data_IF_569077924364
#
_entry.id   IF_569077924364
#
_cell.length_a   1.000
_cell.length_b   1.000
_cell.length_c   1.000
_cell.angle_alpha   90.00
_cell.angle_beta   90.00
_cell.angle_gamma   90.00
#
_symmetry.space_group_name_H-M   'P 1'
#
loop_
_entity.id
_entity.type
_entity.pdbx_description
1 polymer ?
#
# COMPACT_ATOMS: atom_id res chain seq x y z
N UNK A 1 20.59 10.52 -5.27
CA UNK A 1 19.33 10.63 -6.11
C UNK A 1 19.85 11.13 -7.05
N UNK A 2 21.06 11.67 -7.48
CA UNK A 2 21.59 12.07 -8.66
C UNK A 2 22.21 11.31 -9.86
N UNK A 3 21.98 10.26 -9.25
CA UNK A 3 22.62 8.84 -10.44
C UNK A 3 21.29 7.75 -10.86
N UNK A 4 20.08 8.19 -10.76
CA UNK A 4 18.76 6.98 -11.12
C UNK A 4 18.03 7.82 -11.97
N UNK A 5 18.48 7.01 -13.36
CA UNK A 5 17.63 7.77 -14.44
C UNK A 5 15.84 7.69 -14.53
N UNK A 6 15.62 9.36 -14.72
CA UNK A 6 14.00 9.25 -14.76
C UNK A 6 12.95 8.40 -15.63
N UNK A 7 13.83 7.99 -16.49
CA UNK A 7 13.35 6.70 -17.72
C UNK A 7 12.95 5.45 -16.35
N UNK A 8 14.35 4.84 -15.73
CA UNK A 8 13.91 3.63 -15.25
C UNK A 8 12.81 3.91 -13.84
N UNK A 9 12.84 5.17 -13.28
CA UNK A 9 11.60 5.33 -12.26
C UNK A 9 10.24 5.20 -12.96
N UNK A 10 10.10 6.37 -14.20
CA UNK A 10 9.09 5.81 -14.66
C UNK A 10 8.63 4.61 -15.33
N UNK A 11 9.23 3.80 -16.06
CA UNK A 11 9.46 1.94 -16.49
C UNK A 11 8.93 1.47 -15.09
N UNK A 12 9.13 1.39 -14.11
CA UNK A 12 9.16 0.68 -12.31
C UNK A 12 7.72 1.52 -12.18
N UNK A 13 7.36 2.36 -12.11
CA UNK A 13 5.92 2.89 -11.90
C UNK A 13 4.97 2.16 -12.56
N UNK A 14 5.02 2.49 -13.94
CA UNK A 14 4.19 1.73 -15.19
C UNK A 14 4.06 0.33 -14.90
N UNK A 15 5.02 -0.06 -15.10
CA UNK A 15 5.23 -1.80 -14.74
C UNK A 15 4.53 -2.29 -13.27
N UNK A 16 4.22 -1.49 -12.30
CA UNK A 16 4.15 -1.74 -11.05
C UNK A 16 2.60 -1.35 -11.22
N UNK A 17 2.05 -0.14 -11.97
CA UNK A 17 0.80 -0.16 -11.95
C UNK A 17 -0.24 -1.12 -12.82
N UNK A 18 0.64 -1.43 -14.11
CA UNK A 18 -0.30 -2.39 -14.79
C UNK A 18 -0.57 -4.07 -14.12
N UNK A 19 1.08 -4.18 -13.34
CA UNK A 19 1.31 -5.31 -12.59
C UNK A 19 0.15 -5.84 -11.75
N UNK A 20 -0.26 -4.43 -10.75
CA UNK A 20 -1.69 -4.11 -9.96
C UNK A 20 -2.55 -4.58 -10.60
N UNK A 21 -3.04 -4.04 -11.60
CA UNK A 21 -4.30 -3.73 -12.65
C UNK A 21 -4.43 -5.27 -12.91
N UNK A 22 -3.26 -5.57 -13.72
CA UNK A 22 -2.93 -7.46 -13.77
C UNK A 22 -3.60 -8.82 -12.76
N UNK A 23 -2.88 -8.02 -11.55
CA UNK A 23 -3.44 -8.63 -10.63
C UNK A 23 -4.78 -8.93 -9.85
N UNK A 24 -5.49 -7.78 -9.83
CA UNK A 24 -6.83 -7.91 -10.09
C UNK A 24 -7.80 -8.52 -11.15
N UNK A 25 -7.44 -9.16 -12.54
CA UNK A 25 -7.96 -9.37 -13.09
C UNK A 25 -8.32 -11.06 -12.90
N UNK A 26 -7.50 -11.91 -12.01
CA UNK A 26 -8.07 -13.56 -11.80
C UNK A 26 -9.34 -13.02 -10.80
N UNK A 27 -9.49 -11.97 -10.21
CA UNK A 27 -10.64 -11.70 -9.47
C UNK A 27 -12.29 -11.32 -10.52
N UNK A 28 -11.73 -11.04 -11.52
CA UNK A 28 -12.91 -10.65 -12.32
C UNK A 28 -13.37 -11.77 -13.77
N UNK A 29 -12.31 -12.58 -13.48
CA UNK A 29 -12.72 -14.12 -14.62
C UNK A 29 -13.26 -15.43 -14.02
N UNK A 30 -14.29 -15.62 -14.98
CA UNK A 30 -14.91 -16.70 -14.60
C UNK A 30 -15.80 -16.53 -13.01
N UNK A 31 -16.62 -15.23 -12.65
CA UNK A 31 -16.73 -14.97 -12.08
C UNK A 31 -18.70 -14.57 -12.41
N UNK A 32 -19.53 -14.44 -11.12
CA UNK A 32 -20.98 -14.52 -11.47
C UNK A 32 -21.11 -13.07 -11.70
N UNK A 33 -22.23 -12.88 -12.45
CA UNK A 33 -22.29 -11.37 -12.76
C UNK A 33 -22.41 -10.79 -11.38
N UNK A 34 -22.94 -10.66 -10.26
CA UNK A 34 -22.64 -10.37 -8.90
C UNK A 34 -21.65 -9.01 -8.80
N UNK A 35 -20.25 -10.05 -9.10
CA UNK A 35 -19.35 -9.76 -8.68
C UNK A 35 -18.75 -7.95 -9.98
N UNK A 36 -18.70 -8.38 -11.51
CA UNK A 36 -19.05 -7.78 -12.18
C UNK A 36 -19.84 -6.00 -11.62
N UNK A 37 -21.31 -6.67 -11.00
CA UNK A 37 -22.23 -5.47 -10.84
C UNK A 37 -21.87 -4.82 -9.89
N UNK A 38 -20.92 -5.37 -8.65
CA UNK A 38 -20.31 -4.65 -7.39
C UNK A 38 -18.90 -3.93 -7.49
N UNK A 39 -18.27 -4.33 -8.58
CA UNK A 39 -17.54 -3.77 -9.69
C UNK A 39 -17.74 -2.01 -10.00
N UNK A 40 -18.50 -2.35 -10.69
CA UNK A 40 -19.16 -1.37 -11.58
C UNK A 40 -19.89 -0.10 -10.82
N UNK A 41 -20.46 -0.42 -9.51
CA UNK A 41 -21.04 0.03 -8.85
C UNK A 41 -20.21 0.66 -7.85
N UNK A 42 -18.98 0.01 -7.49
CA UNK A 42 -17.85 0.32 -6.53
C UNK A 42 -17.35 1.67 -7.16
N UNK A 43 -16.84 1.55 -8.43
CA UNK A 43 -16.04 2.29 -8.95
C UNK A 43 -17.52 3.47 -9.48
N UNK A 44 -18.38 3.06 -9.63
CA UNK A 44 -19.54 4.28 -9.76
C UNK A 44 -19.24 5.27 -8.37
N UNK A 45 -19.12 4.72 -7.25
CA UNK A 45 -19.31 5.21 -5.64
C UNK A 45 -17.90 5.85 -6.06
N UNK A 46 -17.08 5.75 -6.69
CA UNK A 46 -15.06 6.14 -6.48
C UNK A 46 -15.58 7.50 -6.95
N UNK A 47 -15.52 7.34 -8.38
CA UNK A 47 -15.69 8.55 -9.16
C UNK A 47 -16.91 9.48 -9.22
N UNK A 48 -18.20 9.26 -8.49
CA UNK A 48 -19.12 10.29 -8.58
C UNK A 48 -19.71 10.61 -7.20
N UNK A 49 -19.01 9.71 -6.43
CA UNK A 49 -19.58 10.49 -4.57
C UNK A 49 -18.88 11.35 -4.42
N UNK A 50 -17.34 12.08 -4.59
CA UNK A 50 -17.01 13.67 -4.65
C UNK A 50 -17.42 14.23 -5.61
N UNK A 51 -18.35 14.33 -6.18
CA UNK A 51 -19.22 15.27 -6.52
C UNK A 51 -21.05 15.47 -5.94
N UNK A 52 -21.12 14.79 -4.78
CA UNK A 52 -21.99 15.00 -4.00
C UNK A 52 -21.64 16.46 -3.15
N UNK A 53 -22.43 17.19 -3.19
CA UNK A 53 -22.10 18.78 -2.64
C UNK A 53 -22.68 18.67 -0.88
N UNK A 54 -21.29 19.39 -0.59
CA UNK A 54 -21.22 18.99 1.36
C UNK A 54 -20.37 17.67 1.33
N UNK A 55 -21.25 16.80 1.41
CA UNK A 55 -20.55 15.45 2.28
C UNK A 55 -19.99 14.55 1.51
N UNK A 56 -19.80 15.11 -0.05
CA UNK A 56 -18.67 14.29 -0.68
C UNK A 56 -16.96 14.39 -1.20
N UNK A 57 -17.11 16.01 -0.38
CA UNK A 57 -16.34 16.63 -0.01
C UNK A 57 -15.08 16.43 1.45
N UNK A 58 -16.03 15.51 2.58
CA UNK A 58 -15.59 15.26 3.94
C UNK A 58 -15.39 14.07 4.20
N UNK A 59 -15.52 13.31 3.44
CA UNK A 59 -15.36 11.91 3.75
C UNK A 59 -14.93 10.99 2.10
N UNK A 60 -13.70 10.40 2.49
CA UNK A 60 -12.62 9.68 1.37
C UNK A 60 -13.75 8.64 0.78
N UNK A 61 -13.95 8.87 -0.51
CA UNK A 61 -15.17 8.06 -1.32
C UNK A 61 -14.30 6.29 -1.33
N UNK A 62 -13.17 5.69 -1.63
CA UNK A 62 -12.77 4.51 -1.22
C UNK A 62 -14.01 4.06 0.31
N UNK A 63 -13.71 4.59 1.35
CA UNK A 63 -14.41 4.67 2.40
C UNK A 63 -15.56 3.94 2.50
N UNK A 64 -16.28 5.32 1.52
CA UNK A 64 -17.44 5.17 1.60
C UNK A 64 -17.86 3.63 0.18
N UNK A 65 -17.11 3.34 -0.71
CA UNK A 65 -17.82 2.45 -1.29
C UNK A 65 -17.42 0.54 -0.46
N UNK A 66 -16.54 0.98 0.16
CA UNK A 66 -16.45 0.24 1.20
C UNK A 66 -17.45 -0.54 2.20
N UNK A 67 -18.02 0.50 2.80
CA UNK A 67 -18.65 0.23 3.71
C UNK A 67 -20.18 0.27 3.33
N UNK A 68 -20.33 0.71 1.64
CA UNK A 68 -21.81 0.30 1.54
C UNK A 68 -21.99 -0.90 0.37
N UNK A 69 -21.07 -1.19 -0.29
CA UNK A 69 -20.91 -2.63 -0.70
C UNK A 69 -20.87 -3.64 0.35
N UNK A 70 -20.28 -3.59 1.28
CA UNK A 70 -20.48 -4.30 2.28
C UNK A 70 -21.41 -4.87 2.89
N UNK A 71 -22.26 -3.55 3.27
CA UNK A 71 -23.60 -3.67 3.93
C UNK A 71 -24.77 -4.50 2.93
N UNK A 72 -24.19 -3.96 1.74
CA UNK A 72 -24.90 -4.65 0.41
C UNK A 72 -25.28 -5.80 0.32
N UNK A 73 -23.90 -6.06 0.61
CA UNK A 73 -23.42 -7.99 0.16
C UNK A 73 -24.19 -8.52 1.06
N UNK A 74 -23.88 -8.16 2.54
CA UNK A 74 -24.67 -8.63 3.63
C UNK A 74 -26.17 -8.70 4.03
N UNK A 75 -26.61 -7.64 3.31
CA UNK A 75 -28.29 -7.18 3.42
C UNK A 75 -29.01 -8.34 2.74
N UNK A 76 -28.31 -8.39 0.70
CA UNK A 76 -29.03 -9.72 0.04
C UNK A 76 -28.50 -10.74 0.10
N UNK A 77 -27.32 -10.85 0.97
CA UNK A 77 -27.25 -12.35 1.55
C UNK A 77 -25.94 -12.71 -0.12
N UNK A 78 -25.59 -11.96 -0.71
CA UNK A 78 -24.46 -11.84 -1.74
C UNK A 78 -23.51 -12.85 -1.90
N UNK A 79 -23.75 -14.10 -2.18
CA UNK A 79 -22.55 -15.14 -2.01
C UNK A 79 -21.57 -14.83 -3.41
N UNK A 80 -20.43 -13.76 -2.59
CA UNK A 80 -19.36 -13.18 -3.54
C UNK A 80 -18.30 -13.71 -2.70
N UNK A 81 -17.24 -13.90 -3.08
CA UNK A 81 -15.64 -14.48 -3.04
C UNK A 81 -15.46 -13.46 -1.61
N UNK A 82 -15.12 -13.09 -0.52
CA UNK A 82 -14.85 -12.37 0.67
C UNK A 82 -12.98 -12.29 0.77
N UNK A 83 -12.67 -11.57 1.48
CA UNK A 83 -11.64 -11.39 2.05
C UNK A 83 -10.78 -12.40 3.44
N UNK A 84 -12.15 -12.99 4.03
CA UNK A 84 -12.17 -14.02 4.57
C UNK A 84 -11.39 -15.21 3.84
N UNK A 85 -12.16 -15.41 2.80
CA UNK A 85 -11.50 -16.65 1.81
C UNK A 85 -10.14 -16.26 1.14
N UNK A 86 -9.54 -15.08 1.32
CA UNK A 86 -8.11 -14.85 0.74
C UNK A 86 -6.94 -15.62 1.55
N UNK A 87 -7.17 -15.60 3.27
CA UNK A 87 -6.45 -15.44 4.13
C UNK A 87 -6.92 -15.32 5.50
N UNK A 88 -6.24 -15.56 7.15
CA UNK A 88 -6.40 -15.53 7.72
C UNK A 88 -6.53 -13.82 8.16
N UNK A 89 -7.43 -12.99 8.86
CA UNK A 89 -6.78 -11.78 9.56
C UNK A 89 -6.30 -12.18 10.94
N UNK A 90 -5.30 -10.74 11.41
CA UNK A 90 -4.97 -11.02 12.55
C UNK A 90 -5.59 -10.95 13.89
N UNK A 91 -6.18 -11.80 14.50
CA UNK A 91 -6.62 -11.86 15.75
C UNK A 91 -5.86 -11.62 17.28
N UNK A 92 -4.83 -11.33 16.81
CA UNK A 92 -3.90 -11.01 18.06
C UNK A 92 -2.72 -9.88 17.54
N UNK A 93 -1.74 -9.29 18.53
CA UNK A 93 -1.12 -8.57 18.52
C UNK A 93 0.17 -9.32 18.03
N UNK A 94 1.04 -9.18 16.59
CA UNK A 94 2.44 -9.44 16.36
C UNK A 94 3.25 -9.56 17.72
N UNK A 95 3.62 -10.67 17.57
CA UNK A 95 4.48 -11.59 18.49
C UNK A 95 5.52 -11.74 17.68
N UNK A 96 7.40 -11.89 18.95
CA UNK A 96 8.22 -11.90 18.22
C UNK A 96 8.64 -13.38 17.53
N UNK A 97 8.33 -13.66 16.06
CA UNK A 97 9.09 -14.19 15.64
C UNK A 97 10.48 -14.51 15.15
N UNK A 98 11.14 -15.44 15.05
CA UNK A 98 12.02 -15.99 14.09
C UNK A 98 11.88 -16.79 12.87
N UNK A 99 12.08 -16.31 11.99
CA UNK A 99 11.91 -16.94 10.97
C UNK A 99 12.15 -18.39 10.64
N UNK A 100 11.24 -19.31 10.18
CA UNK A 100 11.72 -20.49 10.34
C UNK A 100 12.05 -21.42 8.89
N UNK A 101 13.25 -20.83 8.62
CA UNK A 101 13.73 -20.69 7.56
C UNK A 101 15.70 -21.50 7.72
N UNK A 102 16.16 -22.22 6.85
CA UNK A 102 17.47 -22.70 6.91
C UNK A 102 18.30 -21.30 6.90
N UNK A 103 19.45 -21.49 7.56
CA UNK A 103 19.60 -20.14 8.02
C UNK A 103 21.10 -20.44 7.59
N UNK A 104 21.12 -21.06 6.42
CA UNK A 104 22.45 -21.47 5.80
C UNK A 104 22.65 -20.46 4.18
N UNK A 105 23.91 -20.29 3.36
CA UNK A 105 24.21 -19.80 2.22
C UNK A 105 23.20 -20.00 1.24
N UNK A 106 22.56 -21.07 1.23
CA UNK A 106 21.38 -21.08 -0.22
C UNK A 106 20.62 -20.25 -0.05
N UNK A 107 19.92 -20.13 1.05
CA UNK A 107 18.43 -19.32 1.57
C UNK A 107 19.12 -17.92 1.64
N UNK A 108 20.36 -17.50 1.77
CA UNK A 108 20.95 -16.19 1.61
C UNK A 108 20.78 -15.84 0.21
N UNK A 109 21.67 -17.08 -0.66
CA UNK A 109 21.43 -16.72 -1.82
C UNK A 109 20.28 -16.59 -2.87
N UNK A 110 18.79 -17.17 -2.28
CA UNK A 110 17.81 -17.07 -3.03
C UNK A 110 17.67 -15.35 -2.74
N UNK A 111 17.13 -15.60 -1.45
CA UNK A 111 16.41 -14.20 -0.96
C UNK A 111 17.31 -12.55 -0.95
N UNK A 112 18.09 -13.02 -1.28
CA UNK A 112 19.56 -11.44 -1.78
C UNK A 112 19.15 -10.50 -2.97
N UNK A 113 18.53 -11.43 -4.03
CA UNK A 113 18.75 -10.48 -5.29
C UNK A 113 17.41 -9.86 -5.07
N UNK A 114 16.40 -10.64 -4.26
CA UNK A 114 15.02 -10.25 -4.00
C UNK A 114 15.08 -8.91 -2.82
N UNK A 115 15.80 -9.08 -1.86
CA UNK A 115 16.01 -8.14 -0.97
C UNK A 115 16.88 -6.63 -1.43
N UNK A 116 17.82 -6.48 -2.07
CA UNK A 116 18.39 -6.25 -3.06
C UNK A 116 17.14 -5.29 -4.13
N UNK A 117 16.78 -5.84 -4.60
CA UNK A 117 15.84 -5.23 -5.03
C UNK A 117 14.51 -4.36 -4.15
N UNK A 118 14.06 -4.74 -3.56
CA UNK A 118 13.13 -4.37 -2.36
C UNK A 118 13.91 -3.26 -1.49
N UNK A 119 14.87 -3.18 -1.33
CA UNK A 119 15.29 -2.23 -0.56
C UNK A 119 16.05 -0.90 -1.25
N UNK A 120 16.58 -1.38 -3.09
CA UNK A 120 16.83 -0.15 -3.38
C UNK A 120 15.61 0.43 -3.89
N UNK A 121 14.24 0.00 -4.08
CA UNK A 121 12.63 0.91 -4.55
C UNK A 121 12.44 1.03 -2.98
N UNK A 122 12.84 0.59 -1.71
CA UNK A 122 11.76 1.18 -0.76
C UNK A 122 12.99 2.90 -0.36
N UNK A 123 13.90 2.29 -0.96
CA UNK A 123 14.99 3.85 -0.29
C UNK A 123 14.64 4.76 -1.42
N UNK A 124 14.31 4.61 -2.59
CA UNK A 124 13.97 5.50 -3.84
C UNK A 124 12.83 6.04 -2.97
N UNK A 125 11.38 5.03 -3.00
CA UNK A 125 10.17 5.74 -2.54
C UNK A 125 10.03 6.41 -1.30
N UNK A 126 11.21 6.37 -0.44
CA UNK A 126 11.08 7.06 0.99
C UNK A 126 12.07 8.16 0.76
N UNK A 127 13.04 8.15 0.05
CA UNK A 127 13.99 9.45 -0.42
C UNK A 127 13.09 10.74 -1.20
N UNK A 128 11.84 10.37 -2.26
CA UNK A 128 11.00 10.63 -3.56
C UNK A 128 10.00 11.29 -2.18
N UNK A 129 9.47 10.66 -1.60
CA UNK A 129 8.29 11.13 -0.43
C UNK A 129 8.79 12.14 0.47
N UNK A 130 10.13 11.91 1.01
CA UNK A 130 10.54 12.74 2.26
C UNK A 130 10.82 14.12 1.30
N UNK A 131 11.39 13.95 -0.19
CA UNK A 131 11.56 15.55 -0.88
C UNK A 131 10.13 16.16 -1.16
N UNK A 132 9.47 15.37 -1.21
CA UNK A 132 7.63 16.28 -1.56
C UNK A 132 7.07 16.67 -0.48
N UNK A 133 7.52 15.78 0.77
CA UNK A 133 6.67 16.65 1.81
C UNK A 133 8.10 17.32 2.18
N UNK A 134 8.98 17.69 2.14
CA UNK A 134 10.26 18.52 2.69
C UNK A 134 9.71 20.15 1.72
N UNK A 135 9.58 20.04 0.20
CA UNK A 135 8.59 20.62 -0.70
C UNK A 135 7.22 21.38 -0.12
N UNK A 136 6.41 20.48 0.81
CA UNK A 136 5.24 21.05 1.00
C UNK A 136 5.19 21.54 2.53
N UNK A 137 6.35 21.36 3.23
CA UNK A 137 6.20 22.03 4.49
C UNK A 137 7.34 23.06 4.74
N UNK A 138 7.97 23.48 3.60
CA UNK A 138 9.29 24.03 3.47
C UNK A 138 10.37 23.67 4.14
N UNK A 139 10.33 22.60 4.70
CA UNK A 139 11.66 21.76 5.79
C UNK A 139 12.24 20.92 5.16
N UNK A 140 13.82 21.18 5.69
CA UNK A 140 14.71 20.25 5.48
C UNK A 140 14.69 18.68 6.02
N UNK A 141 14.63 17.74 5.56
CA UNK A 141 15.08 16.26 6.47
C UNK A 141 16.34 15.74 5.96
N UNK A 142 16.63 14.88 7.11
CA UNK A 142 17.79 14.00 6.96
C UNK A 142 17.45 12.62 6.50
N UNK A 143 17.64 12.39 5.11
CA UNK A 143 17.94 11.50 4.48
C UNK A 143 18.35 10.31 4.69
N UNK A 144 19.84 10.26 5.66
CA UNK A 144 20.45 9.42 5.59
C UNK A 144 19.69 8.67 6.93
N UNK A 145 19.25 9.47 7.90
CA UNK A 145 17.65 9.02 8.91
C UNK A 145 17.10 8.63 8.49
N UNK A 146 16.31 8.86 7.45
CA UNK A 146 15.42 7.97 6.90
C UNK A 146 15.46 6.63 6.56
N UNK A 147 16.67 6.93 5.91
CA UNK A 147 17.13 4.89 5.21
C UNK A 147 17.43 4.02 6.37
N UNK A 148 17.87 4.77 7.45
CA UNK A 148 18.41 3.88 8.61
C UNK A 148 17.44 4.08 9.57
N UNK A 149 16.33 4.43 9.32
CA UNK A 149 14.89 4.21 10.52
C UNK A 149 14.37 2.86 9.67
N UNK A 150 13.82 3.27 8.04
CA UNK A 150 13.37 2.20 7.11
C UNK A 150 13.87 0.93 7.62
N UNK A 151 14.92 0.73 7.29
CA UNK A 151 16.13 -0.29 7.56
C UNK A 151 15.68 -0.99 9.35
N UNK A 152 16.21 -0.43 9.79
CA UNK A 152 15.41 -0.51 11.19
C UNK A 152 13.99 -1.13 11.51
N UNK A 153 12.86 -0.47 10.94
CA UNK A 153 11.54 -1.22 10.81
C UNK A 153 11.41 -2.15 9.81
N UNK A 154 12.41 -2.20 8.96
CA UNK A 154 11.81 -3.47 8.23
C UNK A 154 12.49 -4.71 8.65
N UNK A 155 13.05 -4.43 9.19
CA UNK A 155 14.38 -5.96 10.60
C UNK A 155 13.33 -6.00 10.99
N UNK A 156 12.88 -5.07 12.05
CA UNK A 156 12.03 -5.32 13.42
C UNK A 156 10.74 -5.85 12.38
N UNK A 157 9.95 -5.45 11.76
CA UNK A 157 8.92 -5.95 10.80
C UNK A 157 9.15 -7.69 10.58
N UNK A 158 10.22 -7.93 10.04
CA UNK A 158 10.63 -9.07 9.38
C UNK A 158 10.54 -10.31 10.40
N UNK A 159 11.12 -9.87 12.13
CA UNK A 159 11.11 -10.44 13.14
C UNK A 159 9.54 -10.67 13.62
N UNK A 160 8.74 -9.83 13.07
CA UNK A 160 7.34 -9.78 13.59
C UNK A 160 6.24 -10.76 12.73
N UNK A 161 6.60 -11.33 11.88
CA UNK A 161 6.04 -12.00 10.51
C UNK A 161 5.32 -10.91 9.63
N UNK A 162 5.95 -9.51 9.60
CA UNK A 162 5.35 -8.82 8.71
C UNK A 162 5.95 -9.13 7.42
N UNK A 163 5.20 -7.59 6.63
CA UNK A 163 5.91 -7.75 4.92
C UNK A 163 7.08 -6.65 5.03
N UNK A 164 7.74 -6.48 3.85
CA UNK A 164 8.77 -4.95 3.81
C UNK A 164 7.65 -4.05 3.76
N UNK A 165 8.23 -3.39 3.87
CA UNK A 165 7.52 -1.58 3.92
C UNK A 165 8.28 -0.48 3.28
N UNK A 166 7.54 0.57 3.01
CA UNK A 166 8.48 1.57 2.36
C UNK A 166 7.51 3.02 2.46
N UNK A 167 7.73 4.08 2.57
CA UNK A 167 7.31 5.24 2.70
C UNK A 167 6.02 5.17 1.14
N UNK A 168 4.95 6.15 1.24
CA UNK A 168 3.87 5.76 0.46
C UNK A 168 4.02 7.41 -0.11
N UNK A 169 4.30 8.03 -1.60
CA UNK A 169 3.99 9.10 -1.50
C UNK A 169 2.68 9.76 -1.46
N UNK A 170 1.43 8.96 -2.05
CA UNK A 170 0.16 9.51 -1.82
C UNK A 170 -0.20 9.74 -0.54
N UNK A 171 -0.08 8.66 0.23
CA UNK A 171 -1.03 8.91 1.73
C UNK A 171 -0.01 10.29 2.04
N UNK A 172 1.22 10.49 2.55
CA UNK A 172 1.93 11.31 3.25
C UNK A 172 1.10 12.56 2.37
N UNK A 173 1.42 12.70 0.96
CA UNK A 173 0.63 14.08 0.44
C UNK A 173 -0.65 14.42 1.01
N UNK A 174 -1.74 13.11 1.63
CA UNK A 174 -2.88 13.79 1.80
C UNK A 174 -2.81 13.69 3.45
N UNK A 175 -2.12 13.43 4.13
CA UNK A 175 -1.45 13.00 5.88
C UNK A 175 -1.25 14.86 6.10
N UNK A 176 -0.18 15.41 5.31
CA UNK A 176 0.08 16.53 4.90
C UNK A 176 -1.04 17.60 5.03
N UNK A 177 -1.71 17.35 3.74
CA UNK A 177 -3.15 18.39 3.32
C UNK A 177 -4.19 18.15 4.48
N UNK A 178 -4.53 17.25 5.29
CA UNK A 178 -5.47 17.11 6.51
C UNK A 178 -4.65 17.87 7.78
N UNK A 179 -3.05 18.61 7.36
CA UNK A 179 -2.86 19.38 8.68
C UNK A 179 -1.65 18.48 9.46
N UNK A 180 -1.38 17.34 8.98
CA UNK A 180 -0.17 16.27 9.54
C UNK A 180 0.85 16.77 9.62
N UNK A 181 1.94 17.04 11.15
CA UNK A 181 3.15 18.21 10.83
C UNK A 181 3.66 17.41 11.59
N UNK A 182 3.73 16.66 12.70
CA UNK A 182 4.52 15.88 13.76
C UNK A 182 4.90 14.57 13.20
N UNK A 183 5.27 13.62 14.27
CA UNK A 183 5.87 12.18 14.09
C UNK A 183 4.30 11.75 14.82
N UNK A 184 3.66 12.18 15.27
CA UNK A 184 2.16 11.97 16.10
C UNK A 184 0.84 11.26 14.87
N UNK A 185 0.92 11.94 13.93
CA UNK A 185 0.69 11.86 13.14
C UNK A 185 0.55 10.29 12.13
N UNK A 186 1.92 9.67 11.87
CA UNK A 186 2.19 8.32 11.43
C UNK A 186 1.80 7.47 12.22
#
# INVERSE_FOLDING_TARGET
MRFVSKSVVIGFVNALAILIFMAQLPELTNVTWHVYAMTIGGLAIIYLFPYIPVIGKLLPSPLICIVLLTLFALFIGLDVRTVGDMGQLPDTLPIFLLPDIPLNLETLTIILPYSLGLAAVGLLESMMTATIVDDLTDTNSDKNRECKGQGVANIASGFLGGMAGCAMIGQSIINVKSGGGTRLST
#
